data_IF_106487491227
#
_entry.id   IF_106487491227
#
_cell.length_a   1.000
_cell.length_b   1.000
_cell.length_c   1.000
_cell.angle_alpha   90.00
_cell.angle_beta   90.00
_cell.angle_gamma   90.00
#
_symmetry.space_group_name_H-M   'P 1'
#
loop_
_entity.id
_entity.type
_entity.pdbx_description
1 polymer ?
#
# COMPACT_ATOMS: atom_id res chain seq x y z
N UNK A 1 9.30 -2.45 9.10
CA UNK A 1 9.40 -3.67 10.22
C UNK A 1 8.35 -4.08 10.82
N UNK A 2 8.36 -5.36 11.06
CA UNK A 2 7.01 -5.92 11.93
C UNK A 2 7.63 -5.87 13.26
N UNK A 3 6.53 -5.64 14.81
CA UNK A 3 7.20 -5.43 16.15
C UNK A 3 5.30 -6.44 16.37
N UNK A 4 5.59 -7.61 16.99
CA UNK A 4 3.85 -8.14 16.70
C UNK A 4 3.22 -8.10 16.11
N UNK A 5 2.06 -7.73 16.29
CA UNK A 5 1.13 -7.67 15.06
C UNK A 5 0.78 -5.78 14.54
N UNK A 6 2.20 -5.51 14.59
CA UNK A 6 2.10 -3.66 14.06
C UNK A 6 3.47 -3.64 12.91
N UNK A 7 3.01 -3.35 12.09
CA UNK A 7 3.45 -2.69 10.87
C UNK A 7 4.07 -1.55 11.13
N UNK A 8 5.61 -1.14 11.03
CA UNK A 8 5.90 0.41 11.11
C UNK A 8 7.01 0.93 9.82
N UNK A 9 6.53 1.86 9.39
CA UNK A 9 7.10 2.44 7.96
C UNK A 9 7.93 3.19 8.68
N UNK A 10 8.81 3.62 7.94
CA UNK A 10 9.76 5.13 8.43
C UNK A 10 9.46 5.53 7.43
N UNK A 11 8.99 7.05 7.18
CA UNK A 11 8.66 7.99 6.46
C UNK A 11 9.85 9.22 6.35
N UNK A 12 10.28 9.73 4.60
CA UNK A 12 11.60 11.10 4.99
C UNK A 12 10.06 11.91 5.41
N UNK A 13 10.87 13.36 5.59
CA UNK A 13 10.15 14.35 6.05
C UNK A 13 9.25 15.20 5.24
N UNK A 14 9.28 15.25 4.09
CA UNK A 14 8.63 16.39 3.63
C UNK A 14 7.34 16.06 3.35
N UNK A 15 6.35 16.45 3.31
CA UNK A 15 4.94 16.24 2.85
C UNK A 15 5.08 15.54 1.04
N UNK A 16 5.73 15.97 0.15
CA UNK A 16 5.64 15.69 -0.95
C UNK A 16 6.23 14.40 -1.42
N UNK A 17 7.51 13.82 -0.76
CA UNK A 17 8.18 12.80 -0.21
C UNK A 17 7.88 12.10 0.32
N UNK A 18 6.67 12.26 1.52
CA UNK A 18 5.60 11.06 1.95
C UNK A 18 4.82 10.81 0.75
N UNK A 19 3.85 11.36 0.20
CA UNK A 19 2.97 10.74 -0.83
C UNK A 19 3.73 10.29 -1.92
N UNK A 20 5.02 10.63 -2.43
CA UNK A 20 5.04 10.09 -3.26
C UNK A 20 5.81 8.52 -2.85
N UNK A 21 6.32 8.37 -1.85
CA UNK A 21 6.65 7.21 -1.44
C UNK A 21 5.64 6.49 -1.08
N UNK A 22 4.19 6.85 -0.56
CA UNK A 22 3.19 5.90 0.03
C UNK A 22 2.26 5.40 -1.17
N UNK A 23 2.00 6.49 -2.30
CA UNK A 23 1.25 6.49 -3.75
C UNK A 23 1.94 6.01 -4.55
N UNK A 24 3.28 6.36 -4.57
CA UNK A 24 4.27 6.10 -6.00
C UNK A 24 4.18 7.56 -6.84
N UNK A 25 5.00 6.88 -7.47
CA UNK A 25 5.18 8.27 -8.82
C UNK A 25 4.29 8.14 -10.10
N UNK A 26 3.98 9.04 -10.04
CA UNK A 26 3.16 9.45 -11.09
C UNK A 26 3.72 9.70 -12.45
N UNK A 27 3.77 9.14 -13.56
CA UNK A 27 4.19 9.90 -14.55
C UNK A 27 2.89 11.48 -15.38
N UNK A 28 4.09 12.21 -16.47
CA UNK A 28 3.26 13.13 -17.02
C UNK A 28 1.64 12.60 -17.35
N UNK A 29 1.20 11.93 -17.39
CA UNK A 29 0.36 10.86 -18.62
C UNK A 29 -0.88 10.49 -16.99
N UNK A 30 -0.49 10.98 -15.45
CA UNK A 30 -1.17 10.58 -14.36
C UNK A 30 -1.12 9.03 -13.98
N UNK A 31 -0.53 8.10 -15.33
CA UNK A 31 -0.21 6.62 -14.84
C UNK A 31 0.53 6.41 -13.83
N UNK A 32 0.56 5.42 -12.67
CA UNK A 32 1.25 5.13 -11.40
C UNK A 32 2.66 4.51 -12.86
N UNK A 33 3.76 4.88 -12.63
CA UNK A 33 5.08 4.06 -12.95
C UNK A 33 5.88 3.45 -12.32
N UNK A 34 6.03 3.84 -11.11
CA UNK A 34 5.93 3.42 -9.80
C UNK A 34 5.17 2.80 -8.70
N UNK A 35 4.38 1.89 -8.15
CA UNK A 35 4.12 1.43 -7.49
C UNK A 35 4.65 1.70 -5.88
N UNK A 36 3.64 2.68 -5.16
CA UNK A 36 4.27 3.46 -3.95
C UNK A 36 4.30 1.88 -2.63
N UNK A 37 4.72 2.19 -1.99
CA UNK A 37 5.03 1.21 -0.69
C UNK A 37 3.68 0.64 -0.31
N UNK A 38 2.50 1.48 -0.17
CA UNK A 38 1.58 1.49 0.12
C UNK A 38 0.84 0.26 -0.64
N UNK A 39 0.99 0.28 -1.97
CA UNK A 39 0.40 -1.10 -2.62
C UNK A 39 0.60 -2.47 -1.77
N UNK A 40 1.76 -3.23 -0.87
CA UNK A 40 1.93 -4.06 -0.38
C UNK A 40 1.55 -3.81 1.00
N UNK A 41 1.69 -2.74 1.60
CA UNK A 41 0.71 -2.63 2.83
C UNK A 41 -0.48 -3.18 3.18
N UNK A 42 -1.91 -3.37 2.97
CA UNK A 42 -2.57 -4.18 2.88
C UNK A 42 -2.60 -5.82 2.85
N UNK A 43 -1.60 -6.43 2.57
CA UNK A 43 -1.42 -8.20 2.24
C UNK A 43 -0.13 -8.19 3.48
N UNK A 44 0.59 -6.67 3.88
CA UNK A 44 1.34 -7.53 4.88
C UNK A 44 0.68 -7.58 6.20
N UNK A 45 -0.49 -6.45 6.43
CA UNK A 45 -1.62 -6.88 7.56
C UNK A 45 -2.13 -7.23 7.58
N UNK A 46 -2.43 -7.97 6.37
CA UNK A 46 -3.18 -9.36 6.39
C UNK A 46 -2.46 -10.58 6.64
N UNK A 47 -1.23 -10.35 6.11
CA UNK A 47 -0.47 -11.66 7.10
C UNK A 47 -0.11 -11.62 8.64
N UNK A 48 -0.25 -10.46 9.10
CA UNK A 48 0.05 -10.70 10.73
C UNK A 48 -1.11 -10.86 11.35
N UNK A 49 -2.40 -10.71 10.98
CA UNK A 49 -3.89 -11.17 11.40
C UNK A 49 -4.78 -9.88 11.54
N UNK A 50 -4.22 -8.65 11.01
CA UNK A 50 -5.23 -7.75 10.95
C UNK A 50 -6.08 -7.91 10.42
N UNK A 51 -7.29 -6.76 10.40
CA UNK A 51 -8.74 -6.39 9.67
C UNK A 51 -7.75 -6.79 8.11
N UNK A 52 -8.91 -7.15 7.09
CA UNK A 52 -9.02 -7.11 5.66
C UNK A 52 -9.24 -5.51 5.36
N UNK A 53 -7.81 -4.91 4.78
CA UNK A 53 -8.03 -3.35 4.45
C UNK A 53 -8.12 -3.21 2.81
N UNK A 54 -8.72 -2.62 2.74
CA UNK A 54 -8.75 -2.26 1.04
C UNK A 54 -8.80 -0.38 0.66
N UNK A 55 -8.23 -0.21 -0.30
CA UNK A 55 -7.97 0.56 -1.11
C UNK A 55 -8.72 1.61 -1.78
N UNK A 56 -8.46 2.45 -2.05
CA UNK A 56 -9.00 2.93 -3.45
C UNK A 56 -8.09 3.13 -4.37
N UNK A 57 -8.63 2.19 -5.59
CA UNK A 57 -7.77 1.81 -6.67
C UNK A 57 -7.78 3.49 -7.65
N UNK A 58 -7.91 4.31 -7.62
CA UNK A 58 -7.72 5.71 -7.98
C UNK A 58 -6.47 6.35 -6.95
N UNK A 59 -6.28 6.10 -6.01
CA UNK A 59 -5.10 6.40 -5.45
C UNK A 59 -4.05 5.31 -5.79
N UNK A 60 -4.48 4.64 -4.94
CA UNK A 60 -3.34 3.37 -4.46
C UNK A 60 -4.00 1.45 -4.79
N UNK A 61 -3.86 0.88 -5.74
CA UNK A 61 -4.12 -0.59 -5.78
C UNK A 61 -3.00 -1.33 -5.28
N UNK A 62 -4.10 -1.68 -4.18
CA UNK A 62 -3.18 -2.90 -3.41
C UNK A 62 -2.92 -4.25 -3.70
N UNK A 63 -1.99 -4.44 -3.97
CA UNK A 63 -1.58 -6.17 -3.85
C UNK A 63 -1.76 -7.10 -3.54
N UNK A 64 -2.33 -8.17 -3.85
CA UNK A 64 -2.69 -9.69 -3.20
C UNK A 64 -2.43 -10.74 -4.40
N UNK A 65 -1.97 -11.81 -3.50
CA UNK A 65 -1.89 -12.92 -4.57
C UNK A 65 -3.25 -13.67 -4.69
N UNK A 66 -3.62 -14.06 -5.65
CA UNK A 66 -4.98 -14.40 -6.22
C UNK A 66 -5.85 -15.17 -5.03
N UNK A 67 -4.67 -16.48 -4.25
CA UNK A 67 -5.06 -16.66 -2.95
C UNK A 67 -5.84 -15.87 -2.19
N UNK A 68 -5.13 -14.45 -1.64
CA UNK A 68 -5.43 -14.16 -0.95
C UNK A 68 -6.57 -12.83 -0.63
N UNK A 69 -6.88 -12.78 -2.60
CA UNK A 69 -8.28 -11.91 -3.17
C UNK A 69 -9.68 -12.40 -2.31
N UNK A 70 -10.58 -11.69 -1.31
CA UNK A 70 -11.27 -11.88 -0.92
C UNK A 70 -12.03 -11.71 -2.20
N UNK A 71 -13.50 -11.97 -2.28
CA UNK A 71 -14.70 -11.70 -3.11
C UNK A 71 -14.71 -10.16 -2.53
N UNK A 72 -15.25 -9.58 -3.63
CA UNK A 72 -16.02 -8.19 -2.66
C UNK A 72 -17.32 -8.31 -2.19
N UNK A 73 -17.64 -7.68 -0.99
CA UNK A 73 -19.07 -8.30 -0.39
C UNK A 73 -20.08 -7.97 -1.58
#
# INVERSE_FOLDING_TARGET
MIRKQSLILNLPGQPKAIQETLEGLRGADGKVEVPGIFAAVPYCLDLIGAPYIETDEAVVKAFRPKSAVKPAP
#
